data_IF_601785506478
#
_entry.id   IF_601785506478
#
_cell.length_a   1.000
_cell.length_b   1.000
_cell.length_c   1.000
_cell.angle_alpha   90.00
_cell.angle_beta   90.00
_cell.angle_gamma   90.00
#
_symmetry.space_group_name_H-M   'P 1'
#
loop_
_entity.id
_entity.type
_entity.pdbx_description
1 polymer ?
#
# COMPACT_ATOMS: atom_id res chain seq x y z
N UNK A 1 -17.22 -17.50 -6.28
CA UNK A 1 -18.17 -16.47 -7.35
C UNK A 1 -17.30 -15.99 -7.33
N UNK A 2 -16.50 -15.08 -8.23
CA UNK A 2 -16.24 -13.66 -8.37
C UNK A 2 -17.71 -13.30 -8.85
N UNK A 3 -17.94 -12.17 -7.76
CA UNK A 3 -18.71 -10.93 -8.11
C UNK A 3 -17.46 -10.16 -9.25
N UNK A 4 -18.04 -10.24 -10.53
CA UNK A 4 -17.40 -9.59 -11.39
C UNK A 4 -18.62 -8.28 -12.15
N UNK A 5 -17.94 -7.35 -12.34
CA UNK A 5 -19.02 -6.33 -12.21
C UNK A 5 -19.51 -6.24 -13.06
N UNK A 6 -19.52 -7.30 -14.26
CA UNK A 6 -20.30 -7.65 -15.42
C UNK A 6 -20.29 -8.86 -15.68
N UNK A 7 -20.98 -9.53 -15.55
CA UNK A 7 -21.30 -11.14 -16.57
C UNK A 7 -21.43 -10.43 -17.92
N UNK A 8 -20.42 -10.38 -18.63
CA UNK A 8 -20.60 -10.40 -20.02
C UNK A 8 -20.51 -11.74 -20.68
N UNK A 9 -21.30 -12.93 -21.33
CA UNK A 9 -21.06 -13.78 -21.76
C UNK A 9 -19.94 -14.40 -22.00
N UNK A 10 -19.37 -15.50 -21.97
CA UNK A 10 -18.36 -16.39 -22.57
C UNK A 10 -18.83 -17.30 -23.56
N UNK A 11 -18.02 -17.47 -24.74
CA UNK A 11 -18.14 -18.48 -25.56
C UNK A 11 -16.41 -18.95 -25.73
N UNK A 12 -16.76 -20.41 -25.93
CA UNK A 12 -15.41 -20.65 -26.14
C UNK A 12 -14.71 -20.17 -27.85
N UNK A 13 -13.13 -20.01 -27.68
CA UNK A 13 -12.84 -19.78 -28.61
C UNK A 13 -12.50 -18.44 -28.67
N UNK A 14 -12.02 -17.54 -29.62
CA UNK A 14 -11.27 -16.43 -30.05
C UNK A 14 -12.62 -15.47 -30.21
N UNK A 15 -12.29 -14.20 -28.91
CA UNK A 15 -13.47 -13.54 -28.51
C UNK A 15 -12.88 -12.49 -28.21
N UNK A 16 -13.35 -10.94 -28.57
CA UNK A 16 -13.33 -10.13 -28.72
C UNK A 16 -13.71 -9.19 -26.90
N UNK A 17 -14.04 -9.94 -26.47
CA UNK A 17 -14.87 -9.65 -25.22
C UNK A 17 -15.69 -8.39 -25.43
N UNK A 18 -16.27 -8.04 -26.90
CA UNK A 18 -16.71 -6.98 -26.94
C UNK A 18 -18.31 -6.86 -27.20
N UNK A 19 -18.91 -6.68 -25.98
CA UNK A 19 -20.46 -6.77 -24.95
C UNK A 19 -20.65 -5.56 -25.20
N UNK A 20 -22.17 -5.63 -24.57
CA UNK A 20 -22.59 -4.34 -24.09
C UNK A 20 -22.09 -3.87 -22.78
N UNK A 21 -21.28 -4.25 -22.02
CA UNK A 21 -20.74 -4.08 -20.57
C UNK A 21 -18.99 -4.03 -20.25
N UNK A 22 -18.79 -2.89 -21.58
CA UNK A 22 -16.88 -2.66 -21.70
C UNK A 22 -16.70 -2.04 -20.14
N UNK A 23 -15.71 -2.56 -19.63
CA UNK A 23 -14.85 -1.59 -18.26
C UNK A 23 -14.67 -0.53 -18.95
N UNK A 24 -14.95 0.38 -18.09
CA UNK A 24 -14.78 2.44 -18.35
C UNK A 24 -14.00 2.30 -16.72
N UNK A 25 -12.56 2.15 -17.05
CA UNK A 25 -11.76 2.77 -16.05
C UNK A 25 -11.54 3.83 -15.57
N UNK A 26 -11.16 4.12 -14.65
CA UNK A 26 -11.23 5.83 -14.04
C UNK A 26 -9.79 6.12 -13.75
N UNK A 27 -9.19 7.40 -13.73
CA UNK A 27 -8.01 7.57 -12.86
C UNK A 27 -7.43 6.79 -11.81
N UNK A 28 -6.21 6.19 -11.90
CA UNK A 28 -5.59 5.31 -10.78
C UNK A 28 -5.73 6.10 -9.58
N UNK A 29 -6.73 5.94 -8.48
CA UNK A 29 -6.09 6.52 -7.48
C UNK A 29 -5.29 6.12 -6.00
N UNK A 30 -4.83 4.94 -6.31
CA UNK A 30 -4.01 4.09 -5.22
C UNK A 30 -3.42 2.70 -6.06
N UNK A 31 -2.40 2.29 -4.97
CA UNK A 31 -2.01 0.88 -5.36
C UNK A 31 -2.01 0.25 -3.86
N UNK A 32 -2.05 -1.17 -4.35
CA UNK A 32 -2.15 -1.78 -2.73
C UNK A 32 -0.97 -3.19 -2.83
N UNK A 33 0.19 -2.83 -2.27
CA UNK A 33 1.34 -3.57 -2.20
C UNK A 33 1.47 -5.01 -1.11
N UNK A 34 1.31 -5.51 -1.49
CA UNK A 34 1.35 -6.96 -1.03
C UNK A 34 2.68 -8.09 -0.91
N UNK A 35 2.99 -8.81 0.45
CA UNK A 35 4.37 -9.63 0.19
C UNK A 35 4.35 -10.56 -1.09
N UNK A 36 4.62 -11.31 -1.83
CA UNK A 36 4.87 -11.71 -2.74
C UNK A 36 3.80 -12.93 -1.91
N UNK A 37 3.29 -13.50 -3.09
CA UNK A 37 2.29 -14.60 -2.84
C UNK A 37 0.97 -14.22 -1.56
N UNK A 38 1.03 -13.15 -1.20
CA UNK A 38 -0.17 -12.74 -0.45
C UNK A 38 -1.38 -12.25 -1.13
N UNK A 39 -2.60 -12.45 -0.36
CA UNK A 39 -3.60 -11.70 -1.34
C UNK A 39 -4.26 -10.62 -0.42
N UNK A 40 -5.31 -10.02 -1.18
CA UNK A 40 -6.09 -9.00 -0.42
C UNK A 40 -7.46 -10.20 0.43
N UNK A 41 -7.69 -9.14 1.10
CA UNK A 41 -9.29 -10.10 2.02
C UNK A 41 -10.37 -10.51 0.97
N UNK A 42 -10.70 -11.70 1.25
CA UNK A 42 -11.70 -12.51 0.31
C UNK A 42 -13.27 -10.87 0.50
N UNK A 43 -13.64 -10.49 1.37
CA UNK A 43 -14.78 -9.55 1.13
C UNK A 43 -13.62 -8.25 1.61
N UNK A 44 -14.41 -7.60 0.69
CA UNK A 44 -13.54 -6.39 0.65
C UNK A 44 -14.23 -5.09 1.48
N UNK A 45 -14.93 -5.33 2.44
CA UNK A 45 -15.15 -4.40 3.51
C UNK A 45 -14.43 -3.79 4.28
N UNK A 46 -14.98 -2.84 4.39
CA UNK A 46 -14.33 -1.29 5.36
C UNK A 46 -13.16 -1.92 6.82
N UNK A 47 -13.89 -2.78 7.35
CA UNK A 47 -13.55 -3.31 8.71
C UNK A 47 -12.43 -5.07 7.90
N UNK A 48 -12.53 -5.38 6.99
CA UNK A 48 -11.38 -6.40 6.68
C UNK A 48 -10.10 -5.51 5.95
N UNK A 49 -10.69 -4.59 5.13
CA UNK A 49 -9.72 -3.78 4.59
C UNK A 49 -8.81 -3.18 5.59
N UNK A 50 -9.21 -2.51 6.39
CA UNK A 50 -8.50 -1.90 7.82
C UNK A 50 -7.89 -2.75 8.44
N UNK A 51 -8.08 -3.70 8.95
CA UNK A 51 -7.70 -5.22 9.55
C UNK A 51 -6.63 -5.49 8.86
N UNK A 52 -6.43 -5.88 7.41
CA UNK A 52 -5.63 -5.80 6.77
C UNK A 52 -4.16 -4.76 6.48
N UNK A 53 -4.61 -3.73 6.52
CA UNK A 53 -3.36 -2.56 7.14
C UNK A 53 -2.79 -2.72 8.13
N UNK A 54 -3.20 -3.06 9.51
CA UNK A 54 -2.97 -3.43 10.85
C UNK A 54 -2.38 -4.77 10.54
N UNK A 55 -2.72 -5.48 10.02
CA UNK A 55 -1.95 -6.97 10.26
C UNK A 55 -0.43 -6.80 10.57
N UNK A 56 -0.22 -7.81 10.77
CA UNK A 56 1.36 -8.40 11.13
C UNK A 56 2.02 -8.59 9.73
N UNK A 57 3.05 -8.70 9.78
CA UNK A 57 3.67 -9.58 8.88
C UNK A 57 4.27 -10.45 8.46
N UNK A 58 3.82 -11.18 7.94
CA UNK A 58 3.50 -10.91 6.07
C UNK A 58 2.30 -10.65 5.45
N UNK A 59 1.31 -10.50 6.35
CA UNK A 59 0.00 -10.54 6.36
C UNK A 59 -0.69 -9.37 6.13
N UNK A 60 0.12 -8.18 5.73
CA UNK A 60 -0.17 -6.63 6.11
C UNK A 60 -0.35 -6.26 4.85
N UNK A 61 -1.34 -5.33 4.06
CA UNK A 61 -1.05 -4.54 3.16
C UNK A 61 -0.78 -3.46 3.11
N UNK A 62 -0.14 -2.56 2.14
CA UNK A 62 0.69 -1.67 2.45
C UNK A 62 0.20 -0.31 0.90
N UNK A 63 -1.00 0.20 1.33
CA UNK A 63 -2.30 1.01 0.65
C UNK A 63 -0.90 2.37 0.19
N UNK A 64 -0.60 2.59 -0.68
CA UNK A 64 -0.28 4.19 -1.70
C UNK A 64 -1.33 4.79 -2.03
N UNK A 65 -2.05 5.61 -1.78
CA UNK A 65 -2.81 6.57 -2.39
C UNK A 65 -2.73 8.19 -2.35
N UNK A 66 -3.41 8.89 -3.23
CA UNK A 66 -3.01 10.33 -3.65
C UNK A 66 -2.01 10.85 -4.71
N UNK A 67 -2.19 10.04 -5.94
CA UNK A 67 -1.33 10.27 -6.73
C UNK A 67 -1.98 11.55 -7.74
N UNK A 68 -0.40 12.02 -7.87
CA UNK A 68 -1.38 12.69 -8.75
C UNK A 68 -0.98 12.63 -10.32
N UNK A 69 -0.34 11.73 -10.61
CA UNK A 69 0.30 11.36 -12.02
C UNK A 69 0.55 9.98 -12.15
N UNK A 70 -0.10 9.10 -13.11
CA UNK A 70 0.41 8.17 -13.47
C UNK A 70 1.38 7.62 -14.67
N UNK A 71 2.24 7.25 -15.30
CA UNK A 71 2.64 6.92 -16.53
C UNK A 71 3.27 5.22 -16.76
N UNK A 72 3.27 5.09 -17.70
CA UNK A 72 3.53 3.31 -18.54
C UNK A 72 5.01 3.52 -19.55
N UNK A 73 5.54 2.75 -19.26
CA UNK A 73 7.09 2.70 -19.99
C UNK A 73 7.01 1.08 -20.16
N UNK A 74 7.38 1.01 -21.22
CA UNK A 74 7.02 -0.51 -21.93
C UNK A 74 5.90 -1.18 -22.14
N UNK A 75 6.30 -2.20 -22.05
CA UNK A 75 5.01 -3.73 -22.29
C UNK A 75 5.11 -3.72 -23.58
N UNK A 76 5.70 -3.21 -24.94
CA UNK A 76 4.97 -3.34 -26.12
C UNK A 76 5.81 -4.66 -26.61
N UNK A 77 5.07 -5.38 -28.03
CA UNK A 77 5.41 -6.26 -28.60
C UNK A 77 6.88 -6.39 -29.09
N UNK A 78 7.73 -7.02 -28.74
CA UNK A 78 9.26 -7.20 -29.57
C UNK A 78 9.20 -7.83 -30.95
N UNK A 79 9.45 -7.15 -31.75
CA UNK A 79 9.11 -7.75 -33.15
C UNK A 79 10.56 -8.52 -34.11
N UNK A 80 10.48 -9.35 -34.72
CA UNK A 80 11.83 -10.14 -35.27
C UNK A 80 11.29 -10.05 -37.21
N UNK A 81 12.02 -9.36 -38.02
CA UNK A 81 11.90 -9.92 -39.24
C UNK A 81 12.13 -11.36 -39.33
N UNK A 82 11.62 -11.94 -40.17
CA UNK A 82 11.96 -13.23 -40.93
C UNK A 82 12.12 -13.63 -42.03
N UNK A 83 12.91 -12.70 -42.78
CA UNK A 83 12.88 -12.30 -44.31
C UNK A 83 11.55 -12.66 -45.41
N UNK A 84 11.60 -13.84 -46.13
CA UNK A 84 10.03 -13.51 -46.56
C UNK A 84 8.49 -13.79 -45.79
N UNK A 85 8.67 -14.57 -44.61
CA UNK A 85 8.06 -14.77 -43.24
C UNK A 85 7.24 -13.65 -42.84
N UNK A 86 7.87 -12.25 -42.79
CA UNK A 86 7.12 -11.06 -42.28
C UNK A 86 7.92 -11.14 -41.00
N UNK A 87 6.98 -10.18 -40.36
CA UNK A 87 7.65 -9.92 -38.60
C UNK A 87 6.97 -11.14 -37.92
N UNK A 88 7.50 -11.17 -36.82
CA UNK A 88 6.86 -12.32 -36.14
C UNK A 88 7.22 -11.72 -34.42
N UNK A 89 6.01 -11.73 -33.91
CA UNK A 89 6.12 -11.36 -32.41
C UNK A 89 6.80 -12.04 -31.32
N UNK A 90 8.28 -12.05 -30.99
CA UNK A 90 8.78 -12.97 -29.90
C UNK A 90 8.52 -12.63 -28.07
N UNK A 91 7.78 -11.73 -27.97
CA UNK A 91 7.61 -11.35 -26.53
C UNK A 91 7.51 -10.19 -26.43
N UNK A 92 7.22 -9.45 -25.15
CA UNK A 92 7.26 -8.11 -24.83
C UNK A 92 8.07 -7.70 -23.97
N UNK A 93 8.12 -6.48 -24.14
CA UNK A 93 9.61 -5.55 -23.38
C UNK A 93 8.95 -5.33 -22.01
N UNK A 94 10.02 -4.88 -21.34
CA UNK A 94 9.49 -5.58 -19.38
C UNK A 94 8.63 -3.55 -19.29
N UNK A 95 7.74 -3.90 -18.60
CA UNK A 95 7.00 -2.74 -18.12
C UNK A 95 7.11 -2.62 -16.83
N UNK A 96 6.94 -0.87 -16.65
CA UNK A 96 7.19 -0.27 -15.50
C UNK A 96 5.90 0.70 -15.38
N UNK A 97 5.41 0.93 -14.52
CA UNK A 97 4.68 1.79 -14.09
C UNK A 97 5.36 2.92 -13.06
N UNK A 98 5.53 4.25 -13.60
CA UNK A 98 5.45 5.39 -12.62
C UNK A 98 4.06 5.76 -11.84
N UNK A 99 4.17 5.89 -10.83
CA UNK A 99 3.16 6.73 -9.36
C UNK A 99 3.88 7.90 -9.12
N UNK A 100 3.52 9.03 -9.30
CA UNK A 100 3.69 10.57 -8.70
C UNK A 100 2.90 11.32 -7.73
N UNK A 101 3.58 11.48 -6.64
CA UNK A 101 2.91 12.25 -5.24
C UNK A 101 2.97 13.20 -4.91
N UNK A 102 2.40 14.38 -5.13
CA UNK A 102 2.72 15.71 -4.67
C UNK A 102 2.77 15.96 -3.31
N UNK A 103 2.90 15.45 -2.49
CA UNK A 103 3.23 15.33 -1.06
C UNK A 103 4.56 14.53 -1.15
N UNK A 104 5.87 14.42 -0.22
CA UNK A 104 7.06 13.94 0.28
C UNK A 104 6.41 12.69 1.36
N UNK A 105 6.57 11.75 1.21
CA UNK A 105 6.03 10.56 1.97
C UNK A 105 7.68 10.35 2.37
N UNK A 106 8.32 10.59 3.41
CA UNK A 106 9.38 9.78 3.40
C UNK A 106 9.88 8.93 4.01
N UNK A 107 8.43 8.32 5.13
CA UNK A 107 8.13 6.77 5.65
C UNK A 107 8.17 6.13 4.40
N UNK A 108 7.76 6.37 3.28
CA UNK A 108 7.55 5.65 2.43
C UNK A 108 8.69 5.62 1.37
N UNK A 109 9.78 6.56 1.04
CA UNK A 109 10.85 6.58 0.16
C UNK A 109 11.88 5.53 1.24
N UNK A 110 12.15 5.97 2.65
CA UNK A 110 13.03 5.06 3.17
C UNK A 110 12.35 3.70 3.50
N UNK A 111 11.27 3.22 3.20
CA UNK A 111 10.58 1.81 3.80
C UNK A 111 10.86 0.88 2.13
N UNK A 112 10.93 1.71 0.90
CA UNK A 112 10.80 1.42 -0.32
C UNK A 112 12.59 0.88 -0.78
N UNK A 113 13.41 2.03 -0.26
CA UNK A 113 14.81 1.58 -0.38
C UNK A 113 15.37 1.00 1.14
N UNK A 114 14.94 0.49 1.80
CA UNK A 114 14.78 -0.80 2.91
C UNK A 114 14.60 -1.90 2.80
N UNK A 115 13.57 -2.11 1.92
CA UNK A 115 13.00 -3.41 1.59
C UNK A 115 13.18 -3.55 -0.05
N UNK A 116 14.00 -2.89 -0.73
CA UNK A 116 14.80 -3.25 -2.12
C UNK A 116 14.78 -4.48 -2.31
N UNK A 117 14.97 -5.24 -1.93
CA UNK A 117 15.05 -6.24 -2.10
C UNK A 117 14.11 -7.80 -1.85
N UNK A 118 12.78 -7.19 -1.35
CA UNK A 118 11.62 -7.80 -1.29
C UNK A 118 10.71 -7.74 -1.98
N UNK A 119 9.98 -9.27 -2.14
CA UNK A 119 9.36 -9.43 -3.83
C UNK A 119 7.54 -8.96 -3.28
N UNK A 120 6.95 -7.96 -3.88
CA UNK A 120 5.79 -7.64 -3.64
C UNK A 120 4.91 -8.16 -5.23
N UNK A 121 3.72 -8.11 -4.62
CA UNK A 121 2.88 -8.19 -5.64
C UNK A 121 1.48 -6.99 -5.41
N UNK A 122 1.22 -6.72 -6.52
CA UNK A 122 0.58 -4.99 -6.60
C UNK A 122 -0.69 -5.22 -7.18
N UNK A 123 -2.00 -4.38 -6.42
CA UNK A 123 -3.02 -4.23 -6.56
C UNK A 123 -3.12 -2.32 -7.95
N UNK A 124 -3.54 -2.52 -8.50
CA UNK A 124 -3.98 -0.97 -8.52
C UNK A 124 -5.57 -0.54 -8.41
N UNK A 125 -6.00 0.71 -8.39
CA UNK A 125 -7.30 0.67 -8.10
C UNK A 125 -7.48 2.35 -8.42
N UNK A 126 -9.10 2.47 -9.10
CA UNK A 126 -9.51 3.61 -9.59
C UNK A 126 -10.44 4.25 -8.75
N UNK A 127 -10.25 5.23 -9.58
CA UNK A 127 -11.39 6.43 -8.51
C UNK A 127 -12.85 5.83 -8.73
N UNK A 128 -13.50 4.76 -8.86
CA UNK A 128 -14.66 4.07 -9.26
C UNK A 128 -14.86 2.77 -8.39
N UNK A 129 -13.62 2.22 -7.41
CA UNK A 129 -13.23 1.73 -6.49
C UNK A 129 -13.31 0.58 -7.15
N UNK A 130 -12.90 0.24 -8.47
CA UNK A 130 -12.48 -1.19 -9.12
C UNK A 130 -11.09 -1.42 -9.23
N UNK A 131 -10.86 -2.64 -8.40
CA UNK A 131 -8.97 -3.04 -8.20
C UNK A 131 -9.32 -4.07 -9.36
N UNK A 132 -8.02 -3.60 -10.16
CA UNK A 132 -7.05 -4.55 -10.55
C UNK A 132 -5.84 -5.46 -10.47
N UNK A 133 -6.21 -6.25 -10.71
CA UNK A 133 -5.02 -7.59 -10.37
C UNK A 133 -4.93 -8.95 -11.49
N UNK A 134 -4.72 -9.94 -11.10
CA UNK A 134 -4.30 -11.04 -12.06
C UNK A 134 -5.74 -11.75 -11.56
N UNK A 135 -5.89 -12.58 -12.59
CA UNK A 135 -6.99 -13.93 -12.59
C UNK A 135 -5.56 -15.34 -12.27
N UNK A 136 -5.66 -15.64 -11.23
CA UNK A 136 -4.95 -16.92 -10.70
C UNK A 136 -5.51 -18.11 -10.85
N UNK A 137 -6.82 -18.50 -11.59
CA UNK A 137 -7.18 -19.52 -11.67
C UNK A 137 -8.63 -19.61 -10.18
N UNK A 138 -7.95 -19.25 -9.53
CA UNK A 138 -9.07 -19.07 -8.27
C UNK A 138 -10.04 -18.23 -8.28
N UNK A 139 -10.67 -18.20 -7.27
CA UNK A 139 -11.68 -17.30 -6.75
C UNK A 139 -11.34 -16.24 -6.05
N UNK A 140 -10.10 -15.71 -5.94
CA UNK A 140 -9.87 -14.67 -5.59
C UNK A 140 -8.55 -13.79 -6.80
N UNK A 141 -8.86 -12.40 -6.61
CA UNK A 141 -7.67 -11.72 -7.19
C UNK A 141 -6.72 -11.84 -6.55
N UNK A 142 -5.84 -12.54 -7.61
CA UNK A 142 -4.29 -11.88 -7.05
C UNK A 142 -3.19 -10.34 -7.39
N UNK A 143 -2.73 -9.70 -6.86
CA UNK A 143 -1.43 -8.92 -7.39
C UNK A 143 -0.69 -9.11 -8.41
N UNK A 144 -0.59 -7.98 -9.31
CA UNK A 144 0.15 -8.04 -9.92
C UNK A 144 1.85 -8.93 -9.92
N UNK A 145 2.71 -10.00 -10.24
CA UNK A 145 4.03 -10.08 -9.81
C UNK A 145 4.99 -8.75 -10.12
N UNK A 146 5.37 -8.03 -9.35
CA UNK A 146 6.61 -7.42 -9.54
C UNK A 146 7.96 -7.87 -9.13
N UNK A 147 8.95 -7.77 -10.42
CA UNK A 147 10.58 -8.20 -10.16
C UNK A 147 11.00 -6.60 -9.04
N UNK A 148 10.37 -5.23 -9.23
CA UNK A 148 11.35 -4.89 -7.82
C UNK A 148 9.99 -3.28 -8.19
N UNK A 149 10.30 -2.63 -6.89
CA UNK A 149 9.44 -1.16 -6.65
C UNK A 149 10.57 -0.40 -5.65
N UNK A 150 10.92 0.63 -6.63
CA UNK A 150 11.78 1.90 -5.97
C UNK A 150 11.60 3.13 -6.24
N UNK A 151 11.58 4.30 -5.12
CA UNK A 151 11.34 5.12 -5.26
C UNK A 151 12.50 5.66 -6.56
N UNK A 152 12.22 7.30 -7.09
CA UNK A 152 13.24 8.08 -8.35
C UNK A 152 14.11 8.68 -7.18
N UNK A 153 13.74 9.23 -5.79
CA UNK A 153 14.24 10.53 -4.90
C UNK A 153 13.32 11.49 -5.51
N UNK A 154 13.40 12.54 -4.63
CA UNK A 154 12.54 13.98 -4.18
C UNK A 154 12.86 14.58 -5.42
N UNK A 155 12.04 15.11 -5.99
CA UNK A 155 12.26 16.43 -6.63
C UNK A 155 11.48 17.71 -5.89
N UNK A 156 12.15 18.70 -5.58
CA UNK A 156 12.08 19.99 -5.48
C UNK A 156 10.86 21.14 -5.82
N UNK A 157 10.15 22.13 -5.80
CA UNK A 157 9.46 22.98 -5.80
C UNK A 157 10.82 24.06 -6.96
N UNK A 158 10.47 24.22 -8.31
CA UNK A 158 11.47 25.12 -9.26
C UNK A 158 10.55 25.63 -10.25
N UNK A 159 11.01 26.77 -10.84
CA UNK A 159 10.21 27.77 -11.88
C UNK A 159 9.62 26.70 -12.92
N UNK A 160 7.76 26.38 -12.77
CA UNK A 160 7.60 25.82 -13.59
C UNK A 160 7.73 24.24 -13.26
N UNK A 161 7.80 23.54 -12.34
CA UNK A 161 7.71 22.40 -11.58
C UNK A 161 7.45 22.38 -10.16
N UNK A 162 6.51 21.84 -10.25
CA UNK A 162 6.04 21.42 -8.80
C UNK A 162 7.09 20.39 -7.84
N UNK A 163 7.11 20.37 -6.70
CA UNK A 163 7.36 19.35 -5.69
C UNK A 163 7.06 18.30 -6.10
N UNK A 164 7.28 16.97 -5.86
CA UNK A 164 6.70 15.43 -6.28
C UNK A 164 7.87 14.18 -5.73
N UNK A 165 7.38 13.40 -5.33
CA UNK A 165 8.16 11.99 -4.45
C UNK A 165 7.62 11.18 -6.09
N UNK A 166 8.13 10.38 -6.82
CA UNK A 166 7.73 9.07 -7.48
C UNK A 166 8.24 7.72 -7.10
N UNK A 167 7.13 6.58 -7.52
CA UNK A 167 8.71 5.43 -7.65
C UNK A 167 7.96 4.92 -8.73
N UNK A 168 8.47 3.72 -8.95
CA UNK A 168 8.33 2.73 -10.10
C UNK A 168 8.16 1.39 -9.56
N UNK A 169 7.44 0.77 -10.13
CA UNK A 169 6.96 -0.62 -10.34
C UNK A 169 6.81 -1.52 -11.35
N UNK A 170 7.73 -2.13 -11.09
CA UNK A 170 8.19 -2.92 -12.38
C UNK A 170 8.07 -4.66 -12.78
N UNK A 171 7.34 -4.96 -13.48
CA UNK A 171 6.26 -5.90 -13.59
C UNK A 171 7.00 -6.96 -14.15
N UNK A 172 7.11 -8.16 -13.61
CA UNK A 172 7.82 -9.51 -13.41
C UNK A 172 8.23 -9.62 -14.93
N UNK A 173 6.64 -9.81 -15.24
CA UNK A 173 6.50 -10.84 -16.76
C UNK A 173 5.04 -9.61 -17.07
N UNK A 174 5.16 -8.93 -18.80
CA UNK A 174 4.50 -7.57 -19.17
C UNK A 174 3.10 -8.69 -19.85
N UNK A 175 3.71 -9.61 -20.40
CA UNK A 175 2.92 -10.57 -21.26
C UNK A 175 1.85 -11.25 -19.89
N UNK A 176 2.06 -12.13 -19.55
CA UNK A 176 1.43 -12.44 -17.86
C UNK A 176 0.40 -11.70 -17.90
N UNK A 177 0.69 -10.18 -17.23
CA UNK A 177 0.31 -9.34 -16.63
C UNK A 177 -1.12 -9.04 -17.89
N UNK A 178 -0.61 -8.93 -18.68
CA UNK A 178 -1.65 -8.56 -19.52
C UNK A 178 -2.55 -9.43 -20.15
N UNK A 179 -2.52 -10.77 -20.18
CA UNK A 179 -3.53 -12.33 -20.31
C UNK A 179 -4.15 -12.58 -19.16
N UNK A 180 -3.71 -12.52 -18.10
CA UNK A 180 -4.49 -13.02 -17.03
C UNK A 180 -5.16 -10.99 -15.94
N UNK A 181 -5.24 -9.97 -16.67
CA UNK A 181 -5.62 -9.04 -15.82
C UNK A 181 -7.02 -9.18 -15.41
N UNK A 182 -7.43 -9.33 -14.42
CA UNK A 182 -8.95 -8.99 -13.74
C UNK A 182 -8.99 -8.21 -12.84
N UNK A 183 -10.21 -7.90 -12.89
CA UNK A 183 -10.71 -6.77 -12.01
C UNK A 183 -11.75 -7.66 -10.81
N UNK A 184 -11.82 -6.58 -9.52
CA UNK A 184 -13.10 -6.78 -8.60
C UNK A 184 -13.69 -5.41 -8.29
N UNK A 185 -14.78 -5.08 -7.93
CA UNK A 185 -15.34 -4.21 -7.36
C UNK A 185 -15.52 -4.16 -6.16
N UNK A 186 -14.78 -3.21 -5.15
CA UNK A 186 -15.00 -2.69 -3.96
C UNK A 186 -16.62 -1.98 -3.54
N UNK A 187 -17.20 -2.69 -2.86
CA UNK A 187 -18.15 -1.69 -2.06
C UNK A 187 -18.14 -0.97 -1.25
N UNK A 188 -17.29 -0.42 -0.84
CA UNK A 188 -16.39 0.97 -0.07
C UNK A 188 -15.33 1.55 -1.26
N UNK A 189 -15.56 2.87 -0.25
CA UNK A 189 -14.25 3.88 -0.99
C UNK A 189 -13.30 3.50 -0.42
N UNK A 190 -11.86 3.13 -1.18
CA UNK A 190 -10.83 2.40 -0.80
C UNK A 190 -10.32 3.95 -0.31
N UNK A 191 -9.73 5.09 -0.97
CA UNK A 191 -9.27 5.92 -1.02
C UNK A 191 -9.60 6.40 0.84
N UNK A 192 -11.09 6.05 1.27
CA UNK A 192 -11.05 6.13 2.70
C UNK A 192 -10.63 5.44 3.67
N UNK A 193 -10.74 4.21 3.30
CA UNK A 193 -10.28 2.64 4.05
C UNK A 193 -9.07 2.45 4.25
N UNK A 194 -8.13 2.90 2.88
CA UNK A 194 -7.28 2.02 2.88
C UNK A 194 -5.90 3.14 3.31
N UNK A 195 -5.74 3.01 5.09
CA UNK A 195 -4.57 3.60 5.32
C UNK A 195 -3.05 3.20 5.70
N UNK A 196 -2.02 3.65 5.40
CA UNK A 196 -0.73 2.96 6.04
C UNK A 196 -0.73 3.46 7.52
N UNK A 197 0.02 3.12 8.03
CA UNK A 197 0.76 3.52 9.06
C UNK A 197 1.89 4.26 9.64
N UNK A 198 1.38 5.34 10.38
CA UNK A 198 2.87 6.32 10.62
C UNK A 198 3.55 5.78 11.98
N UNK A 199 5.14 5.54 11.42
CA UNK A 199 6.41 5.23 12.53
C UNK A 199 6.01 6.32 13.82
N UNK A 200 6.14 5.83 14.81
CA UNK A 200 6.26 7.07 16.30
C UNK A 200 6.99 6.24 16.75
N UNK A 201 7.66 7.01 17.45
CA UNK A 201 8.48 7.00 18.97
C UNK A 201 8.23 7.89 20.40
N UNK A 202 8.40 6.82 21.60
CA UNK A 202 8.80 7.43 22.64
C UNK A 202 9.92 8.66 22.65
N UNK A 203 10.07 9.51 22.83
CA UNK A 203 10.85 10.99 22.82
C UNK A 203 11.00 10.95 24.56
N UNK A 204 12.14 10.12 25.04
CA UNK A 204 11.97 10.87 26.60
C UNK A 204 12.70 12.31 26.64
N UNK A 205 11.34 12.92 27.52
CA UNK A 205 11.76 14.58 27.83
C UNK A 205 12.88 14.82 29.25
N UNK A 206 13.63 16.13 28.94
CA UNK A 206 14.62 16.38 29.69
C UNK A 206 14.02 15.83 31.83
N UNK A 207 12.51 17.10 31.69
CA UNK A 207 12.09 17.20 33.03
C UNK A 207 10.37 17.04 32.82
N UNK A 208 9.71 16.59 33.29
CA UNK A 208 9.81 15.02 34.55
C UNK A 208 10.70 13.99 34.59
N UNK A 209 10.94 13.35 35.30
CA UNK A 209 12.04 12.30 34.97
C UNK A 209 10.72 11.34 34.36
N UNK A 210 10.99 10.31 33.76
CA UNK A 210 9.94 9.03 33.30
C UNK A 210 8.78 9.66 32.22
N UNK A 211 9.01 11.06 31.95
CA UNK A 211 8.26 11.53 31.05
C UNK A 211 8.47 11.44 29.84
N UNK A 212 7.08 11.50 28.81
CA UNK A 212 7.60 10.96 27.52
C UNK A 212 6.60 11.46 26.41
N UNK A 213 7.17 12.28 24.89
CA UNK A 213 6.88 12.47 24.20
C UNK A 213 6.29 11.15 23.06
N UNK A 214 4.92 11.10 22.30
CA UNK A 214 4.95 10.00 21.23
C UNK A 214 5.17 11.37 20.12
N UNK A 215 6.07 11.12 19.31
CA UNK A 215 6.00 11.36 18.38
C UNK A 215 6.10 10.67 16.91
N UNK A 216 6.09 11.29 15.69
CA UNK A 216 6.51 10.66 14.42
C UNK A 216 7.53 10.95 14.11
N UNK A 217 8.28 9.97 13.89
CA UNK A 217 9.51 9.37 13.61
C UNK A 217 10.25 10.58 12.57
N UNK A 218 9.34 10.82 11.42
CA UNK A 218 10.21 11.62 10.10
C UNK A 218 9.87 13.18 9.90
N UNK A 219 8.23 13.51 10.59
CA UNK A 219 8.06 14.90 10.67
C UNK A 219 8.19 15.14 11.78
N UNK A 220 8.57 14.57 12.81
CA UNK A 220 8.74 14.99 14.32
C UNK A 220 7.18 15.78 15.04
N UNK A 221 5.84 15.43 14.09
CA UNK A 221 4.81 15.81 15.01
C UNK A 221 4.32 15.43 16.31
N UNK A 222 4.08 16.02 17.40
CA UNK A 222 3.59 15.36 18.28
C UNK A 222 2.35 15.36 18.44
N UNK A 223 2.05 13.82 18.64
CA UNK A 223 0.86 13.12 18.87
C UNK A 223 0.53 12.58 20.26
N UNK A 224 1.17 13.25 20.85
CA UNK A 224 0.84 12.52 22.80
C UNK A 224 -0.62 13.16 22.88
N UNK A 225 -0.87 14.48 22.70
CA UNK A 225 -2.56 14.72 23.05
C UNK A 225 -3.24 14.24 22.44
N UNK A 226 -3.14 13.71 20.87
CA UNK A 226 -4.25 12.65 19.96
C UNK A 226 -4.27 11.03 20.65
N UNK A 227 -3.23 10.68 20.97
CA UNK A 227 -3.15 9.33 21.68
C UNK A 227 -3.03 9.28 23.04
N UNK A 228 -2.17 10.10 23.60
CA UNK A 228 -2.33 9.46 25.15
C UNK A 228 -2.96 8.93 25.78
N UNK A 229 -4.24 9.49 25.56
CA UNK A 229 -5.38 9.06 26.43
C UNK A 229 -5.87 7.55 26.23
N UNK A 230 -6.18 7.23 24.88
CA UNK A 230 -6.58 5.57 24.44
C UNK A 230 -4.91 4.96 24.98
N UNK A 231 -3.91 5.47 25.05
CA UNK A 231 -2.43 4.37 25.24
C UNK A 231 -2.74 4.47 27.12
N UNK A 232 -2.78 5.61 27.33
CA UNK A 232 -2.93 5.57 29.59
C UNK A 232 -3.95 4.24 29.95
N UNK A 233 -5.38 4.59 29.15
CA UNK A 233 -6.09 3.89 29.43
C UNK A 233 -5.81 2.06 29.13
N UNK A 234 -5.40 1.89 27.97
CA UNK A 234 -4.92 0.33 27.45
C UNK A 234 -3.93 0.27 27.52
N UNK A 235 -2.86 0.60 28.15
CA UNK A 235 -1.15 0.59 28.34
C UNK A 235 -0.97 -0.54 28.84
N UNK A 236 -1.54 -1.67 29.79
CA UNK A 236 -1.23 -3.11 29.89
C UNK A 236 -1.65 -3.94 28.77
N UNK A 237 -2.08 -3.44 27.64
CA UNK A 237 -2.61 -4.43 26.34
C UNK A 237 -1.83 -3.70 25.28
N UNK A 238 -1.59 -2.49 25.42
CA UNK A 238 -1.35 -2.05 23.92
C UNK A 238 0.64 -1.39 23.96
N UNK A 239 0.75 -1.25 25.68
CA UNK A 239 2.60 -0.98 25.36
C UNK A 239 3.06 -1.86 26.06
N UNK A 240 4.53 -2.08 25.65
CA UNK A 240 6.02 -3.20 26.33
C UNK A 240 6.61 -2.47 26.90
N UNK A 241 7.39 -2.96 27.42
CA UNK A 241 8.58 -1.77 28.26
C UNK A 241 8.38 -1.36 29.73
N UNK A 242 7.52 -1.10 29.98
CA UNK A 242 6.71 0.14 30.87
C UNK A 242 5.69 -1.46 32.00
N UNK A 243 5.24 -0.96 32.93
CA UNK A 243 4.47 -1.43 33.74
C UNK A 243 3.06 -0.73 34.03
N UNK A 244 3.20 0.62 33.87
CA UNK A 244 1.83 1.63 33.44
C UNK A 244 2.54 3.12 32.52
N UNK A 245 1.36 3.38 31.93
CA UNK A 245 1.41 4.68 31.30
C UNK A 245 0.33 5.55 31.75
N UNK A 246 0.54 6.95 31.78
CA UNK A 246 -0.39 7.70 32.75
C UNK A 246 0.16 8.83 31.32
N UNK A 247 -1.27 9.35 31.33
CA UNK A 247 -1.38 10.85 30.33
C UNK A 247 -1.91 11.64 31.26
N UNK A 248 -0.87 13.04 30.94
CA UNK A 248 -1.46 13.85 31.65
C UNK A 248 -1.08 15.24 31.03
N UNK A 249 -1.50 16.55 31.15
CA UNK A 249 -1.00 17.95 30.74
C UNK A 249 0.20 17.94 29.35
N UNK A 250 -0.88 16.65 28.56
CA UNK A 250 0.21 16.59 27.28
C UNK A 250 1.10 15.92 27.38
N UNK A 251 1.90 14.99 28.48
CA UNK A 251 3.00 14.38 28.20
C UNK A 251 2.17 12.67 29.00
N UNK A 252 3.13 11.61 28.33
CA UNK A 252 2.74 10.15 29.01
C UNK A 252 4.08 10.00 29.97
N UNK A 253 3.37 9.57 31.64
CA UNK A 253 4.68 9.04 32.46
C UNK A 253 4.54 7.74 32.53
N UNK A 254 5.76 7.30 32.35
CA UNK A 254 6.04 5.75 32.76
C UNK A 254 6.49 5.02 33.79
N UNK A 255 5.78 3.84 34.17
CA UNK A 255 6.43 3.36 35.28
C UNK A 255 7.16 2.06 34.77
N UNK A 256 8.21 1.76 35.78
CA UNK A 256 8.92 0.48 35.61
C UNK A 256 9.58 0.16 33.93
N UNK A 257 9.82 1.41 33.42
CA UNK A 257 10.51 1.53 32.23
C UNK A 257 10.55 2.25 31.17
N UNK A 258 10.94 1.70 29.79
CA UNK A 258 10.58 2.70 29.01
C UNK A 258 9.52 2.04 27.30
N UNK A 259 8.55 2.75 27.71
CA UNK A 259 7.65 2.07 26.28
C UNK A 259 7.63 2.18 25.36
N UNK A 260 7.22 0.85 24.88
CA UNK A 260 7.15 0.05 23.11
C UNK A 260 5.74 -0.50 23.36
N UNK A 261 5.16 0.80 22.10
CA UNK A 261 4.25 0.18 21.50
C UNK A 261 4.68 -1.64 20.82
N UNK A 262 3.01 -2.24 21.18
CA UNK A 262 3.15 -3.43 20.86
C UNK A 262 2.71 -3.71 19.22
N UNK A 263 2.66 -5.18 18.45
CA UNK A 263 2.46 -4.77 17.03
C UNK A 263 0.77 -3.88 16.73
N UNK A 264 0.87 -3.90 15.47
CA UNK A 264 -0.21 -3.17 15.10
C UNK A 264 -1.33 -3.78 14.66
N UNK A 265 -1.60 -5.12 14.81
CA UNK A 265 -2.79 -5.96 14.97
C UNK A 265 -3.16 -5.60 16.66
N UNK A 266 -2.20 -5.70 17.34
CA UNK A 266 -2.35 -5.80 18.95
C UNK A 266 -3.17 -3.92 19.19
N UNK A 267 -2.78 -3.29 18.30
CA UNK A 267 -3.03 -2.00 18.51
C UNK A 267 -4.44 -1.64 17.89
N UNK A 268 -4.58 -2.29 17.12
CA UNK A 268 -5.87 -2.33 16.18
C UNK A 268 -7.28 -2.93 16.95
N UNK A 269 -7.03 -3.94 17.81
CA UNK A 269 -7.81 -4.85 18.34
C UNK A 269 -7.84 -3.69 19.64
N UNK A 270 -6.86 -2.50 20.14
CA UNK A 270 -7.61 -2.06 21.21
C UNK A 270 -7.96 -0.38 20.83
N UNK A 271 -8.14 -0.12 19.60
CA UNK A 271 -8.47 0.69 19.08
C UNK A 271 -7.30 1.75 19.22
N UNK A 272 -6.50 1.78 19.22
CA UNK A 272 -5.20 2.24 18.73
C UNK A 272 -4.69 2.33 16.97
N UNK A 273 -5.04 3.03 16.10
CA UNK A 273 -5.21 2.42 15.07
C UNK A 273 -4.65 4.07 14.43
N UNK A 274 -3.55 3.36 13.12
CA UNK A 274 -2.95 4.37 12.26
C UNK A 274 -1.55 4.50 12.92
N UNK A 275 -1.16 3.97 13.61
CA UNK A 275 0.48 3.85 14.44
C UNK A 275 1.12 2.83 14.52
N UNK A 276 2.31 2.66 13.95
CA UNK A 276 3.43 1.41 14.46
C UNK A 276 4.62 2.30 15.38
N UNK A 277 5.29 1.33 16.09
CA UNK A 277 6.18 1.54 16.55
C UNK A 277 7.51 1.65 15.80
N UNK A 278 8.16 2.79 15.52
CA UNK A 278 9.78 2.68 14.84
C UNK A 278 10.39 1.90 15.71
N UNK A 279 11.33 0.74 14.80
CA UNK A 279 12.43 0.13 15.13
C UNK A 279 13.09 0.14 14.48
N UNK A 280 14.50 0.71 15.06
CA UNK A 280 16.03 0.55 14.07
C UNK A 280 16.64 -0.64 13.98
#
# INVERSE_FOLDING_TARGET
MRTDIRECGSTSGFNTGMSYCPLQPDKVAGVILVIHGKKLPKELTADALEKACHADYPDRIYPITGFSEYAVSGGEPNTTENGYAGSEITGYSARTDTFTLRKFNLALQANLVANKDTLFDMYVFDKNNVIYGEDDGTDELAGFDLSGVYPTGQTYDSSGQKAYLAFNAMYSDAEKMMKNMSVKQAGVNLENVLKGLNYVEFVKMASPENTYKLVDHYDRTDLTAYYGTVLSNKASTVVSGASALKYSNGVLTATGGVPVLKSPSILQANEVIGIEQWVQ
#
